data_IF_022412750697
#
_entry.id   IF_022412750697
#
_cell.length_a   1.000
_cell.length_b   1.000
_cell.length_c   1.000
_cell.angle_alpha   90.00
_cell.angle_beta   90.00
_cell.angle_gamma   90.00
#
_symmetry.space_group_name_H-M   'P 1'
#
loop_
_entity.id
_entity.type
_entity.pdbx_description
1 polymer ?
#
# COMPACT_ATOMS: atom_id res chain seq x y z
N UNK A 1 2.56 25.89 10.60
CA UNK A 1 3.01 24.82 9.69
C UNK A 1 1.97 23.58 10.18
N UNK A 2 0.89 23.83 10.97
CA UNK A 2 0.23 22.61 11.37
C UNK A 2 -1.43 22.72 10.47
N UNK A 3 -1.17 23.31 9.61
CA UNK A 3 -2.76 23.84 8.75
C UNK A 3 -2.09 23.16 7.25
N UNK A 4 -1.22 23.54 6.88
CA UNK A 4 -0.76 23.39 5.17
C UNK A 4 -0.89 21.69 4.88
N UNK A 5 -0.83 20.83 5.97
CA UNK A 5 -1.10 19.51 5.52
C UNK A 5 -2.54 19.01 5.20
N UNK A 6 -3.40 19.51 6.23
CA UNK A 6 -5.01 19.70 5.95
C UNK A 6 -5.50 19.95 4.79
N UNK A 7 -4.71 20.90 4.14
CA UNK A 7 -5.70 21.54 2.86
C UNK A 7 -4.74 20.65 1.35
N UNK A 8 -3.64 20.18 1.40
CA UNK A 8 -3.19 19.33 0.61
C UNK A 8 -4.31 17.72 0.21
N UNK A 9 -4.19 17.55 1.71
CA UNK A 9 -5.34 16.36 1.67
C UNK A 9 -6.43 16.41 1.05
N UNK A 10 -7.06 17.93 1.36
CA UNK A 10 -8.26 18.04 1.13
C UNK A 10 -8.34 18.40 -0.38
N UNK A 11 -7.37 18.85 -1.10
CA UNK A 11 -6.80 18.86 -2.48
C UNK A 11 -6.94 17.54 -3.25
N UNK A 12 -6.37 17.18 -2.87
CA UNK A 12 -6.34 15.36 -3.48
C UNK A 12 -7.67 15.02 -3.12
N UNK A 13 -8.33 14.63 -2.27
CA UNK A 13 -9.78 14.41 -2.16
C UNK A 13 -11.10 15.15 -3.29
N UNK A 14 -10.67 16.33 -3.25
CA UNK A 14 -11.40 17.27 -3.68
C UNK A 14 -10.89 16.47 -5.82
N UNK A 15 -9.75 16.87 -5.66
CA UNK A 15 -9.44 16.08 -7.15
C UNK A 15 -10.67 14.91 -7.50
N UNK A 16 -10.59 13.96 -6.93
CA UNK A 16 -10.66 12.73 -7.02
C UNK A 16 -12.56 12.91 -7.41
N UNK A 17 -13.46 13.91 -6.87
CA UNK A 17 -14.74 14.25 -7.45
C UNK A 17 -14.60 14.97 -8.18
N UNK A 18 -13.94 15.46 -8.62
CA UNK A 18 -13.95 16.51 -10.01
C UNK A 18 -14.00 15.71 -11.70
N UNK A 19 -13.26 14.10 -12.03
CA UNK A 19 -13.64 13.69 -12.62
C UNK A 19 -15.31 13.04 -12.67
N UNK A 20 -15.97 13.65 -12.70
CA UNK A 20 -17.37 13.03 -13.02
C UNK A 20 -18.11 12.83 -13.98
N UNK A 21 -17.38 14.05 -15.24
CA UNK A 21 -18.05 14.47 -16.26
C UNK A 21 -17.18 13.96 -17.35
N UNK A 22 -16.20 12.61 -17.65
CA UNK A 22 -15.64 12.55 -18.62
C UNK A 22 -16.59 11.29 -19.32
N UNK A 23 -17.52 12.25 -20.42
CA UNK A 23 -18.58 11.33 -21.44
C UNK A 23 -17.59 10.48 -22.34
N UNK A 24 -16.54 9.92 -22.25
CA UNK A 24 -15.81 9.33 -23.48
C UNK A 24 -16.78 8.20 -23.86
N UNK A 25 -17.67 7.89 -24.79
CA UNK A 25 -18.09 6.83 -25.64
C UNK A 25 -18.28 5.25 -25.10
N UNK A 26 -19.54 5.27 -24.78
CA UNK A 26 -20.10 3.53 -24.25
C UNK A 26 -19.50 2.86 -23.34
N UNK A 27 -18.92 3.05 -22.51
CA UNK A 27 -17.97 2.60 -22.01
C UNK A 27 -18.21 3.51 -20.17
N UNK A 28 -18.80 2.76 -19.53
CA UNK A 28 -19.07 3.21 -18.13
C UNK A 28 -18.31 3.09 -17.35
N UNK A 29 -17.74 3.96 -16.80
CA UNK A 29 -16.85 3.83 -15.52
C UNK A 29 -17.54 2.95 -14.55
N UNK A 30 -16.42 2.36 -13.88
CA UNK A 30 -16.85 1.33 -12.63
C UNK A 30 -16.04 1.53 -11.49
N UNK A 31 -16.50 1.31 -10.46
CA UNK A 31 -16.33 1.81 -9.24
C UNK A 31 -16.38 0.55 -8.00
N UNK A 32 -15.74 0.40 -7.23
CA UNK A 32 -15.97 -0.91 -6.20
C UNK A 32 -14.90 -0.12 -4.86
N UNK A 33 -15.18 -1.78 -4.03
CA UNK A 33 -14.50 -2.30 -2.68
C UNK A 33 -13.49 -2.88 -3.17
N UNK A 34 -12.25 -3.04 -2.94
CA UNK A 34 -11.05 -3.91 -2.28
C UNK A 34 -10.89 -3.98 -1.39
N UNK A 35 -10.25 -5.03 -1.09
CA UNK A 35 -9.62 -5.66 0.59
C UNK A 35 -8.38 -7.07 -0.44
N UNK A 36 -7.50 -6.66 0.60
CA UNK A 36 -6.93 -7.80 0.99
C UNK A 36 -5.69 -8.33 1.58
N UNK A 37 -4.72 -9.35 1.76
CA UNK A 37 -3.37 -9.09 2.65
C UNK A 37 -2.17 -8.97 2.01
N UNK A 38 -1.43 -9.01 2.76
CA UNK A 38 -0.38 -7.71 2.08
C UNK A 38 0.99 -8.99 2.99
N UNK A 39 1.60 -9.28 2.08
CA UNK A 39 3.04 -9.32 2.58
C UNK A 39 4.06 -8.54 1.87
N UNK A 40 4.81 -7.77 3.50
CA UNK A 40 5.60 -7.31 3.43
C UNK A 40 7.09 -6.95 4.09
N UNK A 41 8.00 -6.63 3.12
CA UNK A 41 8.97 -6.38 3.95
C UNK A 41 9.54 -5.36 3.47
N UNK A 42 10.67 -4.64 4.37
CA UNK A 42 11.82 -3.68 4.41
C UNK A 42 12.86 -4.25 4.10
N UNK A 43 13.16 -3.87 2.82
CA UNK A 43 14.39 -3.79 1.44
C UNK A 43 15.56 -3.06 2.17
N UNK A 44 16.75 -3.47 2.57
CA UNK A 44 17.95 -3.11 2.37
C UNK A 44 18.84 -3.67 1.88
N UNK A 45 19.52 -3.08 1.79
CA UNK A 45 21.31 -3.44 1.30
C UNK A 45 22.18 -4.41 1.84
N UNK A 46 21.90 -4.47 3.69
CA UNK A 46 22.88 -4.82 4.33
C UNK A 46 22.10 -6.14 5.41
N UNK A 47 21.22 -6.37 5.32
CA UNK A 47 20.57 -7.17 5.98
C UNK A 47 19.31 -8.23 5.39
N UNK A 48 19.94 -9.29 5.33
CA UNK A 48 19.60 -11.02 5.20
C UNK A 48 18.46 -11.36 5.83
N UNK A 49 18.20 -11.43 6.65
CA UNK A 49 17.07 -12.11 7.69
C UNK A 49 15.97 -11.10 7.73
N UNK A 50 15.29 -10.66 6.85
CA UNK A 50 14.00 -9.87 7.53
C UNK A 50 12.91 -10.99 7.34
N UNK A 51 12.41 -11.50 8.15
CA UNK A 51 10.80 -12.18 7.70
C UNK A 51 9.78 -11.13 7.47
N UNK A 52 8.60 -11.92 6.53
CA UNK A 52 7.74 -11.67 5.94
C UNK A 52 6.55 -10.86 7.09
N UNK A 53 6.37 -9.63 7.18
CA UNK A 53 5.31 -9.39 7.68
C UNK A 53 4.05 -9.42 7.13
N UNK A 54 3.00 -9.82 7.42
CA UNK A 54 1.42 -10.10 7.41
C UNK A 54 0.62 -9.13 7.64
N UNK A 55 -0.45 -8.01 6.91
CA UNK A 55 -0.79 -7.15 7.08
C UNK A 55 -2.13 -7.25 5.62
N UNK A 56 -2.78 -6.14 5.95
CA UNK A 56 -4.13 -5.92 5.10
C UNK A 56 -4.34 -5.06 4.57
N UNK A 57 -5.22 -4.82 3.89
CA UNK A 57 -5.41 -3.72 3.15
C UNK A 57 -6.70 -3.40 2.47
N UNK A 58 -7.62 -2.26 2.66
CA UNK A 58 -9.02 -2.24 2.42
C UNK A 58 -9.29 -1.47 1.81
N UNK A 59 -10.21 -0.46 0.67
CA UNK A 59 -9.86 0.98 0.24
C UNK A 59 -10.91 0.55 -0.73
N UNK A 60 -11.15 1.94 -2.14
CA UNK A 60 -12.11 2.00 -2.66
C UNK A 60 -11.15 1.89 -3.96
N UNK A 61 -11.83 1.68 -4.77
CA UNK A 61 -10.78 2.00 -6.39
C UNK A 61 -11.81 2.13 -7.44
N UNK A 62 -11.82 3.11 -8.33
CA UNK A 62 -12.77 3.81 -9.98
C UNK A 62 -11.70 3.48 -11.19
N UNK A 63 -12.65 2.44 -12.23
CA UNK A 63 -12.06 2.44 -13.30
C UNK A 63 -12.28 3.09 -14.42
N UNK A 64 -11.77 4.01 -15.05
CA UNK A 64 -12.28 4.71 -16.45
C UNK A 64 -11.87 4.36 -17.52
N UNK A 65 -12.56 3.47 -18.00
CA UNK A 65 -11.97 2.92 -19.52
C UNK A 65 -11.63 4.77 -20.47
N UNK A 66 -10.34 4.18 -21.33
CA UNK A 66 -9.59 4.51 -21.83
C UNK A 66 -10.09 4.46 -23.29
N UNK A 67 -9.69 3.69 -23.64
CA UNK A 67 -9.86 2.31 -24.74
C UNK A 67 -11.08 1.07 -24.47
N UNK A 68 -10.70 0.51 -25.18
CA UNK A 68 -11.27 -1.54 -25.30
C UNK A 68 -10.13 -2.10 -24.13
N UNK A 69 -9.30 -1.72 -24.37
CA UNK A 69 -8.18 -2.21 -23.79
C UNK A 69 -7.21 -1.51 -22.51
N UNK A 70 -7.83 -0.22 -22.47
CA UNK A 70 -6.84 0.90 -21.54
C UNK A 70 -7.67 1.56 -20.90
N UNK A 71 -7.59 1.08 -19.65
CA UNK A 71 -7.97 2.17 -18.44
C UNK A 71 -7.44 2.60 -17.39
N UNK A 72 -7.78 4.06 -16.90
CA UNK A 72 -6.84 4.46 -15.72
C UNK A 72 -7.91 3.97 -14.45
N UNK A 73 -7.00 3.66 -13.46
CA UNK A 73 -7.37 3.27 -12.05
C UNK A 73 -6.89 3.59 -10.92
N UNK A 74 -7.34 5.19 -10.26
CA UNK A 74 -7.40 5.60 -9.25
C UNK A 74 -7.86 4.89 -7.94
N UNK A 75 -7.34 4.54 -6.71
CA UNK A 75 -7.65 4.12 -5.96
C UNK A 75 -6.92 5.19 -4.75
N UNK A 76 -7.88 4.46 -3.14
CA UNK A 76 -7.47 5.09 -1.83
C UNK A 76 -7.88 3.85 -1.42
N UNK A 77 -6.65 3.14 -0.33
CA UNK A 77 -6.85 2.37 0.22
C UNK A 77 -6.25 2.60 1.73
N UNK A 78 -6.82 1.91 3.01
CA UNK A 78 -5.70 1.82 4.14
C UNK A 78 -4.69 0.87 4.28
N UNK A 79 -3.86 0.73 4.57
CA UNK A 79 -2.67 -0.47 3.83
C UNK A 79 -1.75 -0.34 5.29
N UNK A 80 -2.07 -1.51 5.60
CA UNK A 80 -0.48 -1.92 6.98
C UNK A 80 0.66 -2.45 5.77
N UNK A 81 1.77 -2.21 6.43
CA UNK A 81 2.92 -2.38 5.81
C UNK A 81 4.21 -2.50 7.31
N UNK A 82 5.48 -2.99 6.56
CA UNK A 82 6.44 -3.07 7.69
C UNK A 82 6.92 -4.50 7.44
N UNK A 83 8.07 -4.70 8.35
CA UNK A 83 8.55 -5.73 8.89
C UNK A 83 8.49 -6.54 10.14
N UNK A 84 9.03 -7.90 10.48
CA UNK A 84 9.30 -8.74 11.07
C UNK A 84 10.37 -9.22 11.73
N UNK A 85 11.13 -8.62 12.53
CA UNK A 85 13.05 -9.22 12.93
C UNK A 85 12.57 -10.43 14.04
N UNK A 86 13.03 -11.76 13.62
CA UNK A 86 13.42 -12.43 14.58
C UNK A 86 14.81 -12.46 15.03
N UNK A 87 14.43 -12.91 16.75
CA UNK A 87 16.22 -12.63 17.26
C UNK A 87 15.72 -13.78 18.33
N UNK A 88 17.37 -14.66 18.11
CA UNK A 88 17.78 -16.17 18.62
C UNK A 88 19.31 -16.06 19.30
N UNK A 89 19.16 -15.39 20.39
CA UNK A 89 20.51 -15.50 21.02
C UNK A 89 20.72 -16.09 22.37
N UNK A 90 21.78 -16.44 22.76
CA UNK A 90 21.77 -17.31 23.65
C UNK A 90 21.48 -16.42 25.01
N UNK A 91 20.81 -15.95 25.20
CA UNK A 91 20.00 -14.98 25.93
C UNK A 91 18.58 -14.72 26.20
N UNK A 92 18.28 -14.02 24.96
CA UNK A 92 16.52 -14.02 24.21
C UNK A 92 16.16 -13.80 23.15
N UNK A 93 15.41 -14.63 23.24
CA UNK A 93 14.44 -15.40 21.98
C UNK A 93 13.52 -14.50 22.02
N UNK A 94 12.93 -13.64 20.78
CA UNK A 94 11.72 -13.17 20.84
C UNK A 94 11.28 -12.77 19.23
N UNK A 95 10.55 -12.07 19.24
CA UNK A 95 9.76 -11.29 17.52
C UNK A 95 9.45 -10.15 17.88
N UNK A 96 10.57 -9.14 16.55
CA UNK A 96 9.58 -7.53 16.64
C UNK A 96 9.04 -7.70 15.44
N UNK A 97 8.01 -7.16 15.97
CA UNK A 97 7.21 -6.70 14.50
C UNK A 97 6.50 -5.15 14.56
N UNK A 98 6.89 -4.51 13.54
CA UNK A 98 6.73 -3.21 13.11
C UNK A 98 5.99 -2.87 11.80
N UNK A 99 4.72 -2.24 12.58
CA UNK A 99 3.52 -2.60 11.69
C UNK A 99 2.79 -1.03 11.59
N UNK A 100 3.42 -0.47 10.53
CA UNK A 100 3.11 1.24 9.79
C UNK A 100 1.82 0.92 9.29
N UNK A 101 0.92 1.82 9.42
CA UNK A 101 -0.18 2.23 8.31
C UNK A 101 -0.17 3.12 8.04
N UNK A 102 -0.80 3.02 6.47
CA UNK A 102 -0.91 4.27 5.51
C UNK A 102 -2.29 4.91 5.22
N UNK A 103 -2.45 5.56 4.44
CA UNK A 103 -3.28 5.81 3.48
C UNK A 103 -2.07 6.04 2.18
N UNK A 104 -2.89 4.91 1.44
CA UNK A 104 -2.29 4.92 -0.13
C UNK A 104 -3.01 5.33 -1.27
N UNK A 105 -2.85 5.83 -1.94
CA UNK A 105 -3.61 6.07 -3.39
C UNK A 105 -2.29 5.79 -4.36
N UNK A 106 -2.72 4.44 -5.20
CA UNK A 106 -2.25 4.41 -6.33
C UNK A 106 -2.92 5.14 -7.39
N UNK A 107 -2.35 5.43 -8.52
CA UNK A 107 -2.97 5.78 -10.09
C UNK A 107 -2.46 4.14 -10.89
N UNK A 108 -2.97 3.67 -11.16
CA UNK A 108 -2.70 2.59 -12.27
C UNK A 108 -3.01 2.76 -13.78
N UNK A 109 -2.13 2.46 -14.60
CA UNK A 109 -2.61 2.09 -16.19
C UNK A 109 -2.75 0.93 -16.06
N UNK A 110 -4.60 0.24 -16.45
CA UNK A 110 -4.61 -1.41 -17.06
C UNK A 110 -4.97 -1.60 -18.17
N UNK A 111 -3.95 -2.40 -18.16
CA UNK A 111 -4.23 -2.96 -19.57
C UNK A 111 -5.21 -4.67 -19.53
N UNK A 112 -5.92 -4.54 -20.04
CA UNK A 112 -6.56 -5.70 -20.45
C UNK A 112 -6.23 -6.38 -21.45
N UNK A 113 -6.08 -7.87 -21.24
CA UNK A 113 -5.06 -8.42 -22.27
C UNK A 113 -6.29 -9.94 -22.81
N UNK A 114 -7.49 -9.99 -22.44
CA UNK A 114 -8.27 -10.27 -22.54
C UNK A 114 -9.66 -9.85 -22.01
N UNK A 115 -10.42 -10.29 -22.21
CA UNK A 115 -11.61 -9.46 -21.19
C UNK A 115 -11.91 -9.83 -20.04
N UNK A 116 -10.94 -11.19 -19.00
CA UNK A 116 -10.82 -11.56 -17.96
C UNK A 116 -9.71 -11.15 -17.34
N UNK A 117 -8.87 -10.91 -18.11
CA UNK A 117 -7.34 -11.07 -17.43
C UNK A 117 -6.85 -9.59 -17.61
N UNK A 118 -6.05 -8.98 -17.02
CA UNK A 118 -5.76 -7.35 -16.77
C UNK A 118 -3.95 -7.26 -15.89
N UNK A 119 -3.18 -6.72 -17.32
CA UNK A 119 -2.12 -6.23 -15.83
C UNK A 119 -2.08 -4.54 -16.21
N UNK A 120 -1.59 -4.23 -14.77
CA UNK A 120 -1.90 -3.05 -14.14
C UNK A 120 -0.35 -2.76 -13.33
N UNK A 121 -0.19 -1.55 -13.71
CA UNK A 121 1.56 -0.68 -13.23
C UNK A 121 0.72 0.67 -13.47
N UNK A 122 1.55 1.41 -12.36
CA UNK A 122 1.21 2.61 -12.09
C UNK A 122 2.10 3.27 -10.84
N UNK A 123 2.46 4.58 -10.76
CA UNK A 123 2.57 5.38 -9.40
C UNK A 123 1.62 4.89 -8.35
N UNK A 124 2.33 5.07 -7.03
CA UNK A 124 1.90 5.29 -5.95
C UNK A 124 2.28 6.41 -4.72
N UNK A 125 1.04 7.14 -4.12
CA UNK A 125 1.80 7.86 -2.97
C UNK A 125 1.12 7.39 -1.80
N UNK A 126 1.81 7.35 -0.59
CA UNK A 126 0.77 6.98 0.31
C UNK A 126 1.46 7.98 2.12
N UNK A 127 0.58 7.83 2.64
CA UNK A 127 1.05 9.23 3.77
C UNK A 127 0.69 8.10 5.29
N UNK A 128 1.87 8.31 6.68
CA UNK A 128 1.56 7.40 7.38
C UNK A 128 0.81 7.53 8.25
N UNK A 129 0.14 7.37 9.01
CA UNK A 129 -1.37 7.82 9.66
C UNK A 129 -0.89 7.26 11.46
N UNK A 130 -0.33 6.04 11.31
CA UNK A 130 0.04 5.18 12.34
C UNK A 130 1.21 4.47 12.57
N UNK A 131 1.82 3.81 13.47
CA UNK A 131 2.89 3.25 13.19
C UNK A 131 2.90 2.24 15.16
N UNK A 132 2.97 1.08 14.90
CA UNK A 132 3.10 -0.04 16.26
C UNK A 132 4.18 -0.65 15.96
N UNK A 133 4.89 -0.97 17.43
CA UNK A 133 5.79 -1.84 17.46
C UNK A 133 5.28 -3.16 18.68
N UNK A 134 5.47 -4.38 18.39
CA UNK A 134 5.04 -5.34 19.04
C UNK A 134 6.10 -6.12 18.97
N UNK A 135 7.00 -6.25 20.83
CA UNK A 135 7.78 -7.28 20.83
C UNK A 135 7.07 -8.78 21.30
N UNK A 136 7.13 -9.87 21.07
CA UNK A 136 7.10 -10.89 21.76
C UNK A 136 8.29 -11.88 21.67
N UNK A 137 8.73 -12.10 23.60
CA UNK A 137 9.84 -12.42 23.93
C UNK A 137 9.42 -13.37 24.85
N UNK A 138 10.09 -14.35 25.26
CA UNK A 138 10.71 -15.73 25.90
C UNK A 138 10.37 -14.86 27.49
N UNK A 139 10.41 -13.69 27.48
CA UNK A 139 9.82 -12.29 28.81
C UNK A 139 8.63 -12.03 29.11
N UNK A 140 8.19 -11.68 28.05
CA UNK A 140 7.21 -11.35 28.05
C UNK A 140 7.00 -10.41 26.51
N UNK A 141 4.90 -10.00 26.65
CA UNK A 141 5.04 -9.37 25.27
C UNK A 141 4.65 -7.77 25.88
N UNK A 142 4.80 -6.93 25.18
CA UNK A 142 4.98 -5.57 25.13
C UNK A 142 4.43 -4.85 24.07
N UNK A 143 4.01 -3.09 23.70
CA UNK A 143 3.65 -2.82 22.53
C UNK A 143 3.69 -1.48 22.84
N UNK A 144 4.12 -0.76 21.81
CA UNK A 144 4.46 0.55 22.12
C UNK A 144 3.92 1.17 20.73
N UNK A 145 3.27 2.29 20.81
CA UNK A 145 2.89 3.15 19.63
C UNK A 145 4.60 4.02 19.18
N UNK A 146 4.80 3.92 17.76
CA UNK A 146 6.04 4.49 17.57
C UNK A 146 5.35 5.78 17.22
N UNK A 147 6.69 6.74 17.49
CA UNK A 147 6.68 8.35 17.14
C UNK A 147 6.65 8.10 16.07
N UNK A 148 5.84 8.71 15.30
CA UNK A 148 5.21 8.72 13.83
C UNK A 148 6.57 10.05 13.38
N UNK A 149 6.93 11.06 14.59
CA UNK A 149 7.97 12.02 14.16
C UNK A 149 9.49 11.47 14.02
N UNK A 150 9.74 10.30 14.17
CA UNK A 150 11.13 10.07 13.64
C UNK A 150 11.42 8.96 12.66
N UNK A 151 9.98 9.04 12.01
CA UNK A 151 9.83 8.33 10.95
C UNK A 151 9.92 9.41 9.68
N UNK A 152 10.02 9.37 8.52
CA UNK A 152 9.25 9.87 6.91
C UNK A 152 8.34 9.34 6.33
N UNK A 153 6.87 10.16 6.79
CA UNK A 153 5.68 9.87 6.88
C UNK A 153 5.09 9.79 5.72
N UNK A 154 6.07 9.93 4.65
CA UNK A 154 5.60 9.88 2.89
C UNK A 154 6.50 8.70 2.30
N UNK A 155 5.02 8.05 1.98
CA UNK A 155 5.99 7.00 1.04
C UNK A 155 5.38 7.20 -0.57
N UNK A 156 6.05 6.89 -1.49
CA UNK A 156 6.22 6.87 -2.93
C UNK A 156 6.77 6.00 -3.63
N UNK A 157 6.03 5.61 -4.26
CA UNK A 157 6.79 4.38 -5.70
C UNK A 157 5.68 3.67 -6.58
N UNK A 158 6.56 2.44 -7.36
CA UNK A 158 5.41 1.75 -7.79
C UNK A 158 4.91 0.34 -7.52
N UNK A 159 4.28 0.44 -8.45
CA UNK A 159 2.80 -0.53 -8.14
C UNK A 159 2.69 -1.14 -9.52
N UNK A 160 2.81 -2.72 -9.52
CA UNK A 160 3.05 -3.03 -10.79
C UNK A 160 2.32 -4.61 -10.26
N UNK A 161 1.25 -5.36 -11.27
CA UNK A 161 0.51 -6.51 -10.55
C UNK A 161 -0.56 -7.06 -12.43
N UNK A 162 -1.47 -8.11 -11.50
CA UNK A 162 -2.21 -8.71 -12.38
C UNK A 162 -3.16 -9.01 -11.87
N UNK A 163 -4.59 -9.20 -12.96
CA UNK A 163 -5.55 -9.31 -12.13
C UNK A 163 -6.45 -10.15 -13.24
N UNK A 164 -7.88 -10.42 -12.78
CA UNK A 164 -8.80 -11.69 -13.41
C UNK A 164 -9.98 -10.27 -12.94
N UNK A 165 -10.68 -9.96 -14.18
CA UNK A 165 -12.16 -9.29 -13.70
C UNK A 165 -13.03 -10.55 -13.92
N UNK A 166 -13.90 -10.56 -13.25
CA UNK A 166 -15.34 -11.14 -13.23
C UNK A 166 -16.47 -10.49 -13.30
N UNK A 167 -17.37 -10.65 -13.42
CA UNK A 167 -18.43 -9.44 -14.11
C UNK A 167 -18.76 -8.80 -12.61
N UNK A 168 -18.85 -9.24 -11.16
CA UNK A 168 -18.97 -8.46 -10.25
C UNK A 168 -17.58 -8.73 -9.04
N UNK A 169 -17.20 -9.73 -9.01
CA UNK A 169 -15.51 -9.69 -8.20
C UNK A 169 -14.29 -9.63 -9.29
N UNK A 170 -13.56 -9.14 -8.65
CA UNK A 170 -12.26 -9.41 -9.51
C UNK A 170 -11.00 -9.60 -8.29
N UNK A 171 -9.94 -10.17 -9.10
CA UNK A 171 -8.72 -10.99 -8.11
C UNK A 171 -7.76 -10.36 -8.76
N UNK A 172 -6.34 -10.04 -7.72
CA UNK A 172 -4.86 -10.07 -8.55
C UNK A 172 -4.40 -10.26 -6.88
N UNK A 173 -3.23 -10.00 -8.05
CA UNK A 173 -1.80 -10.39 -7.05
C UNK A 173 -0.52 -8.78 -7.13
N UNK A 174 -0.61 -7.94 -6.66
CA UNK A 174 0.42 -6.71 -7.18
C UNK A 174 1.38 -6.64 -5.87
N UNK A 175 2.50 -6.05 -6.92
CA UNK A 175 3.62 -6.06 -5.83
C UNK A 175 4.02 -4.00 -6.02
N UNK A 176 4.09 -3.87 -5.10
CA UNK A 176 4.45 -2.42 -4.59
C UNK A 176 6.24 -2.16 -4.30
N UNK A 177 6.65 -1.54 -4.89
CA UNK A 177 8.04 -1.07 -4.55
C UNK A 177 8.24 0.47 -4.61
N UNK A 178 8.55 0.95 -3.23
CA UNK A 178 8.68 1.90 -2.36
C UNK A 178 10.48 2.64 -3.07
N UNK A 179 10.12 3.29 -3.54
CA UNK A 179 11.63 4.54 -4.33
C UNK A 179 11.55 5.10 -2.82
N UNK A 180 11.09 5.71 -2.22
CA UNK A 180 10.93 6.77 -0.73
C UNK A 180 12.12 5.90 0.58
N UNK A 181 13.03 6.46 0.65
CA UNK A 181 13.38 5.74 2.69
C UNK A 181 12.12 6.15 2.99
N UNK A 182 12.48 5.47 4.65
CA UNK A 182 11.37 5.56 5.67
C UNK A 182 12.17 5.81 6.50
N UNK A 183 13.76 5.89 7.11
CA UNK A 183 14.30 5.91 7.98
C UNK A 183 14.90 7.62 7.91
N UNK A 184 14.70 8.27 9.06
CA UNK A 184 15.48 9.67 9.48
C UNK A 184 16.58 9.11 9.50
N UNK A 185 17.81 9.84 9.16
CA UNK A 185 19.07 9.59 9.73
C UNK A 185 19.43 9.43 11.28
N UNK A 186 18.71 9.56 12.40
CA UNK A 186 18.33 9.59 13.42
C UNK A 186 17.53 8.21 13.95
N UNK A 187 17.46 7.75 12.94
CA UNK A 187 16.02 6.48 13.30
C UNK A 187 17.00 5.00 13.42
N UNK A 188 16.29 4.35 14.59
CA UNK A 188 16.93 2.82 14.91
C UNK A 188 16.31 1.83 13.20
N UNK A 189 15.61 2.45 12.48
CA UNK A 189 15.70 1.78 11.40
C UNK A 189 16.89 2.29 10.30
N UNK A 190 16.92 1.37 9.48
CA UNK A 190 18.64 1.47 8.72
C UNK A 190 17.94 3.04 7.44
N UNK A 191 18.48 4.03 7.86
CA UNK A 191 18.09 4.95 6.78
C UNK A 191 17.97 4.41 5.13
N UNK A 192 18.35 3.53 4.88
CA UNK A 192 17.88 3.45 3.19
C UNK A 192 17.07 2.20 3.01
N UNK A 193 16.22 2.16 4.31
CA UNK A 193 15.00 1.10 4.39
C UNK A 193 14.02 1.56 3.47
N UNK A 194 13.60 0.56 2.72
CA UNK A 194 12.12 0.77 1.49
C UNK A 194 11.22 0.33 1.91
N UNK A 195 10.28 0.02 1.05
CA UNK A 195 8.87 -0.67 1.33
C UNK A 195 9.12 -1.52 0.17
N UNK A 196 8.73 -3.20 0.52
CA UNK A 196 8.50 -3.65 -0.18
C UNK A 196 7.03 -4.98 0.02
N UNK A 197 6.04 -4.67 -0.70
CA UNK A 197 5.07 -5.56 -0.81
C UNK A 197 4.38 -5.94 -1.61
N UNK A 198 4.29 -7.48 -1.20
CA UNK A 198 3.54 -8.29 -2.17
C UNK A 198 1.54 -8.47 -1.86
N UNK A 199 0.91 -7.80 -2.36
CA UNK A 199 -0.54 -8.12 -2.16
C UNK A 199 -1.52 -9.17 -3.14
N UNK A 200 -1.88 -9.85 -2.07
CA UNK A 200 -3.12 -10.47 -3.05
C UNK A 200 -4.48 -10.27 -2.77
N UNK A 201 -5.59 -9.32 -3.29
CA UNK A 201 -6.73 -8.44 -3.19
C UNK A 201 -7.86 -9.34 -3.76
N UNK A 202 -9.19 -9.26 -3.64
CA UNK A 202 -10.31 -9.39 -4.03
C UNK A 202 -11.18 -7.74 -3.76
N UNK A 203 -11.57 -7.79 -5.16
CA UNK A 203 -12.47 -6.75 -5.48
C UNK A 203 -13.52 -6.81 -5.50
N UNK A 204 -15.03 -6.19 -5.58
CA UNK A 204 -16.70 -6.38 -5.33
C UNK A 204 -16.90 -4.97 -6.22
N UNK A 205 -17.35 -5.23 -7.67
CA UNK A 205 -17.56 -4.14 -8.53
C UNK A 205 -19.44 -3.41 -8.00
N UNK A 206 -19.60 -2.49 -7.99
CA UNK A 206 -20.81 -1.76 -7.63
C UNK A 206 -22.05 -1.53 -8.96
N UNK A 207 -20.52 -1.22 -9.95
CA UNK A 207 -21.82 -1.18 -11.06
C UNK A 207 -21.29 -1.82 -12.21
#
# INVERSE_FOLDING_TARGET
>A
MKNSNKLVFASLVAGFMSFTSVQAQDKTASYGFKGGLNFSNLYTDNVDDNNVLTGFNAGLYAKFPITNSIAIQPEISYTTKGAELVYDNTFAQGTAKFNINYIEVPVLLVMNITDNFNVHVGPYAAYMVSGKTTNDSNFGSSQAELDTNDFNKFDAGLAGGVGIDLDVVNFGVRYNYGLTRIGKEDSFISSDAKNSVLSAYIGLRLN
#
